data_IF_552722434729
#
_entry.id   IF_552722434729
#
_cell.length_a   1.000
_cell.length_b   1.000
_cell.length_c   1.000
_cell.angle_alpha   90.00
_cell.angle_beta   90.00
_cell.angle_gamma   90.00
#
_symmetry.space_group_name_H-M   'P 1'
#
loop_
_entity.id
_entity.type
_entity.pdbx_description
1 polymer ?
#
# COMPACT_ATOMS: atom_id res chain seq x y z
N UNK A 1 -12.94 -20.74 27.94
CA UNK A 1 -12.80 -20.54 26.23
C UNK A 1 -13.72 -19.93 25.45
N UNK A 2 -13.71 -18.61 26.14
CA UNK A 2 -14.13 -17.56 25.45
C UNK A 2 -12.83 -16.42 25.08
N UNK A 3 -11.70 -16.05 25.64
CA UNK A 3 -10.70 -15.53 25.39
C UNK A 3 -10.24 -15.67 24.01
N UNK A 4 -10.10 -16.38 23.02
CA UNK A 4 -9.79 -17.10 21.94
C UNK A 4 -10.20 -16.72 20.93
N UNK A 5 -11.80 -16.65 21.11
CA UNK A 5 -12.39 -15.83 19.91
C UNK A 5 -12.73 -14.70 19.77
N UNK A 6 -12.37 -13.82 21.06
CA UNK A 6 -12.52 -12.13 21.00
C UNK A 6 -11.01 -11.82 20.55
N UNK A 7 -10.09 -12.27 20.91
CA UNK A 7 -8.42 -12.28 19.86
C UNK A 7 -8.59 -12.05 18.61
N UNK A 8 -9.11 -13.41 17.98
CA UNK A 8 -9.18 -13.51 16.56
C UNK A 8 -9.96 -12.79 16.18
N UNK A 9 -11.19 -12.55 16.46
CA UNK A 9 -12.43 -11.66 16.40
C UNK A 9 -11.74 -9.81 16.06
N UNK A 10 -10.69 -9.34 16.97
CA UNK A 10 -9.97 -8.46 17.31
C UNK A 10 -8.81 -8.71 16.26
N UNK A 11 -8.25 -9.60 15.89
CA UNK A 11 -7.01 -9.28 14.80
C UNK A 11 -7.55 -9.66 13.31
N UNK A 12 -8.71 -9.95 13.23
CA UNK A 12 -9.66 -10.05 11.97
C UNK A 12 -10.07 -8.87 11.57
N UNK A 13 -10.93 -8.28 12.45
CA UNK A 13 -11.52 -7.16 12.38
C UNK A 13 -10.35 -5.97 12.52
N UNK A 14 -9.37 -5.89 12.85
CA UNK A 14 -7.88 -4.90 12.37
C UNK A 14 -7.27 -5.27 11.02
N UNK A 15 -7.75 -5.96 10.24
CA UNK A 15 -7.06 -5.85 8.98
C UNK A 15 -8.16 -5.38 8.04
N UNK A 16 -8.28 -4.28 8.48
CA UNK A 16 -9.31 -2.97 7.51
C UNK A 16 -8.21 -3.08 6.85
N UNK A 17 -8.67 -3.23 5.19
CA UNK A 17 -7.72 -3.16 4.23
C UNK A 17 -6.66 -1.82 4.34
N UNK A 18 -6.09 -2.13 4.06
CA UNK A 18 -4.61 -0.46 4.12
C UNK A 18 -4.89 -0.35 2.62
N UNK A 19 -5.60 -0.62 1.76
CA UNK A 19 -5.41 0.08 0.72
C UNK A 19 -6.91 1.02 -0.09
N UNK A 20 -7.95 0.96 0.90
CA UNK A 20 -8.76 1.52 1.02
C UNK A 20 -8.45 3.22 1.33
N UNK A 21 -7.95 3.08 2.98
CA UNK A 21 -7.52 4.01 3.56
C UNK A 21 -6.27 4.85 2.64
N UNK A 22 -5.43 4.26 2.26
CA UNK A 22 -4.23 4.95 1.07
C UNK A 22 -5.21 5.35 0.00
N UNK A 23 -6.31 4.54 -0.85
CA UNK A 23 -6.77 5.24 -1.46
C UNK A 23 -7.63 7.24 -1.41
N UNK A 24 -8.38 6.95 -0.70
CA UNK A 24 -9.36 8.27 0.16
C UNK A 24 -8.35 9.31 0.26
N UNK A 25 -6.85 8.74 1.30
CA UNK A 25 -5.83 10.01 1.24
C UNK A 25 -5.00 10.32 -0.08
N UNK A 26 -4.94 9.49 -0.91
CA UNK A 26 -4.62 10.13 -2.55
C UNK A 26 -5.21 10.75 -2.64
N UNK A 27 -6.79 10.67 -2.63
CA UNK A 27 -7.56 11.07 -3.91
C UNK A 27 -7.67 12.55 -2.95
N UNK A 28 -7.75 12.92 -1.45
CA UNK A 28 -7.97 13.96 -0.76
C UNK A 28 -6.52 14.96 -1.61
N UNK A 29 -5.42 14.65 -1.58
CA UNK A 29 -4.18 14.87 -2.09
C UNK A 29 -4.60 15.36 -3.50
N UNK A 30 -4.73 14.26 -4.43
CA UNK A 30 -5.43 15.07 -5.55
C UNK A 30 -6.14 15.94 -6.10
N UNK A 31 -7.05 15.83 -5.41
CA UNK A 31 -8.37 16.95 -5.41
C UNK A 31 -7.52 18.23 -4.92
N UNK A 32 -7.08 18.64 -4.07
CA UNK A 32 -6.05 20.01 -3.96
C UNK A 32 -5.32 20.16 -4.72
N UNK A 33 -4.59 19.20 -5.17
CA UNK A 33 -3.44 19.52 -6.82
C UNK A 33 -4.24 19.85 -7.46
N UNK A 34 -5.31 19.57 -7.99
CA UNK A 34 -5.86 19.62 -9.14
C UNK A 34 -6.54 21.29 -9.08
N UNK A 35 -6.61 21.44 -7.45
CA UNK A 35 -7.50 22.58 -7.75
C UNK A 35 -6.23 24.00 -7.60
N UNK A 36 -4.69 23.31 -6.69
CA UNK A 36 -4.19 24.29 -6.86
C UNK A 36 -3.91 24.83 -8.53
N UNK A 37 -3.87 23.72 -9.57
CA UNK A 37 -3.33 23.98 -11.00
C UNK A 37 -4.15 24.31 -11.66
N UNK A 38 -5.54 24.48 -11.23
CA UNK A 38 -6.60 25.78 -11.65
C UNK A 38 -6.14 27.10 -11.42
N UNK A 39 -5.80 27.01 -9.78
CA UNK A 39 -5.28 28.62 -9.61
C UNK A 39 -4.09 28.98 -10.36
N UNK A 40 -3.25 28.01 -10.24
CA UNK A 40 -1.90 28.54 -11.22
C UNK A 40 -2.28 29.04 -12.76
N UNK A 41 -3.40 28.36 -13.16
CA UNK A 41 -3.49 28.91 -14.80
C UNK A 41 -4.12 30.14 -15.19
N UNK A 42 -4.52 30.41 -13.67
CA UNK A 42 -5.08 31.99 -14.23
C UNK A 42 -3.98 32.96 -14.21
N UNK A 43 -4.76 34.12 -15.28
CA UNK A 43 -3.85 35.03 -15.53
C UNK A 43 -3.05 36.16 -14.45
N UNK A 44 -3.58 35.77 -13.26
CA UNK A 44 -3.23 36.84 -12.25
C UNK A 44 -3.31 35.68 -11.08
N UNK A 45 -2.49 36.14 -9.92
CA UNK A 45 -2.50 35.10 -8.76
C UNK A 45 -3.74 35.77 -7.79
N UNK A 46 -4.77 34.68 -7.13
CA UNK A 46 -5.53 34.71 -6.38
C UNK A 46 -4.73 35.01 -4.70
N UNK A 47 -4.18 35.63 -4.18
CA UNK A 47 -3.82 35.54 -2.96
C UNK A 47 -4.50 34.59 -2.42
N UNK A 48 -5.75 34.99 -1.54
CA UNK A 48 -6.81 34.11 -0.59
C UNK A 48 -6.96 33.18 -1.11
N UNK A 49 -6.90 32.42 -2.13
CA UNK A 49 -7.02 31.06 -2.99
C UNK A 49 -6.16 30.19 -2.96
N UNK A 50 -4.97 31.01 -3.10
CA UNK A 50 -3.97 30.40 -3.32
C UNK A 50 -3.08 30.15 -1.82
N UNK A 51 -3.29 30.99 -0.77
CA UNK A 51 -3.03 30.31 0.24
C UNK A 51 -3.70 29.55 0.80
N UNK A 52 -4.79 29.69 0.78
CA UNK A 52 -6.07 28.54 1.33
C UNK A 52 -5.96 27.36 0.88
N UNK A 53 -5.65 27.11 -0.34
CA UNK A 53 -4.82 25.88 -1.14
C UNK A 53 -3.95 25.22 -0.55
N UNK A 54 -2.95 26.60 -0.70
CA UNK A 54 -1.46 25.78 0.19
C UNK A 54 -1.37 25.46 1.15
N UNK A 55 -2.06 25.80 2.16
CA UNK A 55 -2.70 24.94 3.68
C UNK A 55 -3.09 23.51 3.29
N UNK A 56 -3.90 23.84 2.18
CA UNK A 56 -4.91 22.31 2.40
C UNK A 56 -4.08 20.96 1.72
N UNK A 57 -2.49 21.52 0.73
CA UNK A 57 -1.87 20.99 0.12
C UNK A 57 -1.03 20.41 1.67
N UNK A 58 -0.69 21.16 2.57
CA UNK A 58 0.31 21.04 3.50
C UNK A 58 -0.70 20.01 4.35
N UNK A 59 -1.34 20.02 4.88
CA UNK A 59 -2.69 19.14 5.43
C UNK A 59 -2.50 17.87 5.27
N UNK A 60 -3.20 17.72 4.04
CA UNK A 60 -3.54 16.65 3.13
C UNK A 60 -2.14 15.94 3.45
N UNK A 61 -0.87 16.21 2.94
CA UNK A 61 0.44 15.88 2.77
C UNK A 61 1.20 15.36 4.37
N UNK A 62 0.67 16.22 5.50
CA UNK A 62 0.79 15.76 6.61
C UNK A 62 -0.22 14.65 7.16
N UNK A 63 -1.25 14.65 7.05
CA UNK A 63 -2.26 13.21 6.85
C UNK A 63 -2.03 12.09 6.27
N UNK A 64 -1.34 12.19 4.87
CA UNK A 64 -0.78 10.88 4.81
C UNK A 64 0.27 10.48 5.39
N UNK A 65 1.61 11.50 5.22
CA UNK A 65 2.79 11.12 6.09
C UNK A 65 2.51 10.12 7.52
N UNK A 66 1.65 10.77 8.30
CA UNK A 66 1.58 10.27 9.83
C UNK A 66 0.56 9.31 9.18
N UNK A 67 -0.26 9.00 8.56
CA UNK A 67 -1.07 7.35 8.21
C UNK A 67 0.45 6.22 8.18
N UNK A 68 0.89 7.15 6.75
CA UNK A 68 2.00 6.21 6.02
C UNK A 68 3.55 5.65 6.95
N UNK A 69 3.37 6.46 8.08
CA UNK A 69 4.26 5.90 9.27
C UNK A 69 3.62 5.42 10.22
N UNK A 70 2.52 5.72 10.47
CA UNK A 70 1.66 4.45 11.49
C UNK A 70 1.61 3.20 11.56
N UNK A 71 0.99 2.82 10.07
CA UNK A 71 0.42 1.71 9.17
C UNK A 71 1.42 1.23 8.20
N UNK A 72 1.66 1.88 7.23
CA UNK A 72 2.91 1.51 5.86
C UNK A 72 3.60 0.70 6.13
N UNK A 73 4.70 1.87 7.24
CA UNK A 73 6.12 1.69 7.54
C UNK A 73 6.02 0.47 8.35
N UNK A 74 5.45 0.38 9.50
CA UNK A 74 5.46 -1.23 10.36
C UNK A 74 5.28 -2.72 9.93
N UNK A 75 4.39 -2.09 8.52
CA UNK A 75 4.10 -3.71 8.10
C UNK A 75 5.32 -4.30 6.66
N UNK A 76 5.50 -2.80 6.31
CA UNK A 76 6.96 -3.36 5.36
C UNK A 76 7.72 -3.79 5.79
N UNK A 77 8.35 -3.32 7.49
CA UNK A 77 9.11 -4.09 8.13
C UNK A 77 9.09 -5.44 8.24
N UNK A 78 7.76 -5.47 8.72
CA UNK A 78 7.35 -6.71 8.86
C UNK A 78 7.33 -7.84 7.82
N UNK A 79 7.36 -7.13 6.68
CA UNK A 79 7.41 -7.99 5.42
C UNK A 79 8.72 -7.35 4.52
N UNK A 80 9.93 -7.02 4.93
CA UNK A 80 10.91 -6.72 4.32
C UNK A 80 11.70 -7.74 3.01
N UNK A 81 11.32 -8.98 3.95
CA UNK A 81 11.95 -9.89 3.33
C UNK A 81 10.99 -10.35 2.00
N UNK A 82 9.50 -9.79 1.64
CA UNK A 82 9.13 -10.16 0.76
C UNK A 82 9.08 -8.42 -0.35
N UNK A 83 9.01 -9.16 -1.75
CA UNK A 83 9.08 -8.56 -2.93
C UNK A 83 8.07 -6.88 -2.45
N UNK A 84 6.95 -6.90 -2.20
CA UNK A 84 5.96 -5.41 -1.50
C UNK A 84 7.06 -5.00 -0.26
N UNK A 85 7.26 -5.46 0.52
CA UNK A 85 7.73 -4.82 1.54
C UNK A 85 9.12 -4.60 1.18
N UNK A 86 9.99 -5.08 0.54
CA UNK A 86 11.37 -4.54 -0.02
C UNK A 86 11.04 -3.37 -0.79
N UNK A 87 10.29 -3.09 -2.04
CA UNK A 87 9.54 -2.25 -2.84
C UNK A 87 9.15 -0.72 -2.03
N UNK A 88 7.85 -1.34 -1.06
CA UNK A 88 8.17 -0.14 -0.09
C UNK A 88 9.44 0.93 0.89
N UNK A 89 9.62 0.12 1.02
CA UNK A 89 11.71 0.19 1.45
C UNK A 89 12.17 1.09 0.91
N UNK A 90 12.60 0.79 -0.54
CA UNK A 90 12.88 1.58 -1.86
C UNK A 90 12.71 2.89 -1.94
N UNK A 91 10.78 2.69 -1.54
CA UNK A 91 10.41 4.31 -1.84
C UNK A 91 11.00 5.23 -0.79
N UNK A 92 10.65 4.39 1.10
CA UNK A 92 10.88 5.11 2.15
C UNK A 92 12.24 5.89 1.96
N UNK A 93 13.53 5.22 1.35
CA UNK A 93 14.81 5.56 1.27
C UNK A 93 15.06 6.69 0.49
N UNK A 94 14.53 7.21 -0.13
CA UNK A 94 14.01 8.47 -1.07
C UNK A 94 13.36 9.46 -0.64
N UNK A 95 12.90 8.93 0.49
CA UNK A 95 11.40 10.17 1.39
C UNK A 95 12.81 11.62 1.57
N UNK A 96 13.88 11.05 2.05
CA UNK A 96 14.39 12.43 2.58
C UNK A 96 14.66 13.93 1.67
N UNK A 97 15.52 13.13 0.34
CA UNK A 97 15.32 13.60 -0.47
C UNK A 97 14.16 14.04 -1.35
N UNK A 98 13.31 13.93 -1.20
CA UNK A 98 12.09 14.24 -1.79
C UNK A 98 11.32 15.58 -0.36
N UNK A 99 11.65 15.40 0.35
CA UNK A 99 10.91 16.01 1.31
C UNK A 99 12.00 17.37 1.11
N UNK A 100 13.38 17.31 1.45
CA UNK A 100 14.60 18.43 0.68
C UNK A 100 13.90 19.44 -0.17
N UNK A 101 13.93 18.46 -1.46
CA UNK A 101 13.18 19.13 -2.16
C UNK A 101 12.51 19.95 -2.21
N UNK A 102 10.78 19.37 -1.66
CA UNK A 102 9.64 20.29 -1.58
C UNK A 102 9.87 21.19 -0.51
N UNK A 103 10.65 21.30 0.41
CA UNK A 103 10.76 22.39 1.96
C UNK A 103 11.98 23.50 1.14
N UNK A 104 12.49 22.99 0.14
CA UNK A 104 13.42 23.94 -0.98
C UNK A 104 12.46 24.81 -1.79
N UNK A 105 11.71 24.15 -2.54
CA UNK A 105 10.51 25.27 -3.28
C UNK A 105 9.31 25.75 -2.02
N UNK A 106 9.10 25.52 -1.53
CA UNK A 106 8.34 26.27 -0.74
C UNK A 106 8.53 27.73 -0.02
N UNK A 107 10.02 27.21 0.56
CA UNK A 107 11.14 27.98 0.87
C UNK A 107 11.45 29.09 0.23
N UNK A 108 11.11 28.53 -1.10
CA UNK A 108 11.80 30.05 -2.15
C UNK A 108 10.71 30.52 -2.72
N UNK A 109 9.32 30.29 -2.39
CA UNK A 109 8.80 30.46 -2.57
C UNK A 109 7.49 31.10 -2.22
N UNK A 110 7.62 32.00 -0.48
CA UNK A 110 6.49 32.54 0.30
C UNK A 110 5.40 33.83 -0.95
N UNK A 111 4.80 33.68 0.14
CA UNK A 111 3.41 34.32 -1.03
C UNK A 111 3.79 35.60 -1.60
N UNK A 112 4.45 36.39 -0.69
CA UNK A 112 5.16 37.78 -1.47
C UNK A 112 6.16 37.35 -2.66
N UNK A 113 6.81 36.58 -2.91
CA UNK A 113 7.23 36.36 -4.13
C UNK A 113 6.31 35.62 -4.84
N UNK A 114 5.41 35.31 -5.09
CA UNK A 114 4.53 34.50 -5.53
C UNK A 114 3.59 35.59 -6.69
N UNK A 115 3.26 36.80 -5.75
CA UNK A 115 2.76 37.72 -6.09
C UNK A 115 3.76 38.51 -7.12
N UNK A 116 5.00 38.56 -6.72
CA UNK A 116 6.10 39.65 -7.28
C UNK A 116 7.01 39.05 -8.76
N UNK A 117 6.52 37.18 -8.83
CA UNK A 117 7.16 36.74 -9.63
C UNK A 117 6.02 35.43 -9.84
N UNK A 118 4.28 35.80 -10.35
CA UNK A 118 3.80 34.86 -10.62
C UNK A 118 4.10 34.01 -11.81
N UNK A 119 5.12 34.26 -12.89
CA UNK A 119 5.37 33.63 -14.22
C UNK A 119 6.40 32.63 -13.89
N UNK A 120 7.38 33.30 -13.01
CA UNK A 120 8.25 32.12 -12.26
C UNK A 120 7.63 31.44 -11.54
N UNK A 121 6.94 31.52 -10.58
CA UNK A 121 5.92 30.76 -9.41
C UNK A 121 5.39 29.50 -10.49
N UNK A 122 4.66 30.19 -11.68
CA UNK A 122 4.06 28.74 -12.36
C UNK A 122 4.98 27.77 -13.06
N UNK A 123 5.98 28.65 -13.84
CA UNK A 123 6.75 27.49 -14.23
C UNK A 123 7.42 26.40 -13.39
N UNK A 124 7.60 26.90 -12.11
CA UNK A 124 8.57 26.08 -10.94
C UNK A 124 7.50 25.36 -10.73
N UNK A 125 6.41 25.32 -9.86
CA UNK A 125 5.45 24.65 -9.52
C UNK A 125 5.00 23.68 -10.38
N UNK A 126 4.97 23.87 -11.70
CA UNK A 126 4.86 22.71 -13.15
C UNK A 126 5.57 21.83 -13.39
N UNK A 127 7.02 22.22 -13.05
CA UNK A 127 8.17 21.54 -13.14
C UNK A 127 8.27 20.09 -11.78
N UNK A 128 7.76 21.00 -10.38
CA UNK A 128 7.66 20.23 -9.08
C UNK A 128 6.54 19.32 -9.21
N UNK A 129 5.30 19.84 -9.99
CA UNK A 129 3.91 18.66 -9.85
C UNK A 129 4.54 17.28 -10.65
N UNK A 130 5.25 17.62 -12.04
CA UNK A 130 6.25 16.35 -12.40
C UNK A 130 6.62 15.66 -11.29
N UNK A 131 7.54 15.94 -10.75
CA UNK A 131 8.11 14.98 -9.74
C UNK A 131 7.40 14.89 -8.53
N UNK A 132 6.87 15.42 -8.19
CA UNK A 132 5.76 14.67 -7.47
C UNK A 132 4.47 13.28 -8.41
N UNK A 133 4.08 13.68 -9.22
CA UNK A 133 3.33 13.00 -9.70
C UNK A 133 4.66 11.66 -9.89
N UNK A 134 5.60 11.42 -10.17
CA UNK A 134 6.72 10.26 -10.32
C UNK A 134 6.42 9.64 -9.37
N UNK A 135 6.68 10.47 -8.50
CA UNK A 135 7.05 10.05 -6.78
C UNK A 135 5.51 9.29 -5.96
N UNK A 136 4.47 10.17 -6.33
CA UNK A 136 2.88 9.22 -6.13
C UNK A 136 2.72 7.90 -7.03
N UNK A 137 3.09 8.08 -8.25
CA UNK A 137 3.09 6.89 -8.82
C UNK A 137 4.09 5.41 -8.16
N UNK A 138 5.08 6.10 -8.05
CA UNK A 138 6.26 5.03 -7.60
C UNK A 138 5.19 4.67 -5.53
N UNK A 139 4.76 5.09 -4.91
CA UNK A 139 4.53 5.19 -4.02
C UNK A 139 3.22 3.99 -4.30
N UNK A 140 2.36 4.33 -4.78
CA UNK A 140 1.23 3.93 -5.15
C UNK A 140 1.45 2.38 -5.86
N UNK A 141 2.49 2.39 -6.57
CA UNK A 141 2.98 0.61 -6.97
C UNK A 141 3.46 -0.24 -5.68
N UNK A 142 4.21 0.72 -4.71
CA UNK A 142 4.54 0.22 -3.63
C UNK A 142 3.55 -0.30 -2.77
N UNK A 143 2.96 0.65 -2.53
CA UNK A 143 1.20 0.42 -1.58
C UNK A 143 0.46 -1.03 -1.86
N UNK A 144 0.57 -1.03 -3.07
CA UNK A 144 -0.29 -1.72 -3.56
C UNK A 144 0.18 -3.33 -3.68
N UNK A 145 1.38 -3.42 -3.92
CA UNK A 145 2.66 -4.74 -3.48
C UNK A 145 2.54 -4.71 -2.62
N UNK A 146 2.70 -3.98 -1.35
CA UNK A 146 2.76 -4.85 0.11
C UNK A 146 1.20 -5.04 0.45
N UNK A 147 0.26 -4.22 0.22
CA UNK A 147 -1.21 -4.59 0.42
C UNK A 147 -1.54 -5.94 0.18
N UNK A 148 -0.94 -6.27 -1.21
CA UNK A 148 -1.27 -7.64 -1.84
C UNK A 148 -0.53 -8.93 -0.47
N UNK A 149 0.69 -8.73 -0.17
CA UNK A 149 1.56 -9.59 0.81
C UNK A 149 0.80 -9.49 1.77
N UNK A 150 0.37 -8.37 2.60
CA UNK A 150 -0.08 -8.64 4.08
C UNK A 150 -1.11 -9.04 4.00
N UNK A 151 -2.59 -8.97 3.27
CA UNK A 151 -3.80 -9.83 2.31
C UNK A 151 -3.17 -11.14 2.54
N UNK A 152 -2.28 -11.57 1.78
CA UNK A 152 -1.96 -13.04 1.76
C UNK A 152 -1.23 -13.40 2.83
N UNK A 153 -0.73 -12.35 3.60
CA UNK A 153 -0.02 -13.33 4.86
C UNK A 153 -1.37 -12.86 6.19
N UNK A 154 -1.75 -12.38 6.13
CA UNK A 154 -3.51 -12.66 6.87
C UNK A 154 -4.33 -14.15 6.70
N UNK A 155 -4.24 -14.54 5.35
CA UNK A 155 -4.95 -15.49 4.90
C UNK A 155 -4.76 -16.75 5.92
N UNK A 156 -5.31 -17.91 6.28
CA UNK A 156 -5.11 -18.80 7.00
C UNK A 156 -3.90 -20.07 6.65
N UNK A 157 -3.25 -20.58 6.18
CA UNK A 157 -2.53 -21.71 5.95
C UNK A 157 -3.47 -22.60 5.58
N UNK A 158 -4.05 -22.80 3.76
CA UNK A 158 -4.53 -23.63 3.34
C UNK A 158 -4.44 -25.16 3.74
N UNK A 159 -4.81 -25.81 4.89
CA UNK A 159 -4.79 -27.11 4.58
C UNK A 159 -4.82 -28.12 3.57
N UNK A 160 -3.70 -28.21 2.89
CA UNK A 160 -4.17 -29.00 1.95
C UNK A 160 -4.37 -30.42 2.01
N UNK A 161 -5.88 -30.73 1.99
CA UNK A 161 -5.79 -32.36 2.50
C UNK A 161 -4.84 -33.75 1.37
N UNK A 162 -4.50 -33.56 2.28
CA UNK A 162 -3.14 -35.00 2.15
C UNK A 162 -3.91 -36.32 1.84
N UNK A 163 -4.21 -36.10 0.39
CA UNK A 163 -5.19 -37.90 0.08
C UNK A 163 -4.39 -38.80 0.86
N UNK A 164 -4.62 -39.25 1.71
CA UNK A 164 -4.34 -40.48 2.43
C UNK A 164 -5.21 -41.47 0.82
N UNK A 165 -3.80 -41.88 0.37
CA UNK A 165 -4.28 -42.77 -0.55
C UNK A 165 -4.76 -44.30 -0.13
N UNK A 166 -6.05 -44.50 0.46
CA UNK A 166 -6.05 -45.99 0.99
C UNK A 166 -6.55 -46.80 -0.09
N UNK A 167 -5.42 -47.64 -0.85
CA UNK A 167 -5.44 -48.24 -1.64
C UNK A 167 -4.87 -49.53 -0.97
N UNK A 168 -5.27 -50.43 -0.22
CA UNK A 168 -4.53 -51.51 0.66
C UNK A 168 -5.91 -52.49 -0.46
N UNK A 169 -5.30 -53.11 -1.83
CA UNK A 169 -6.09 -54.10 -2.06
C UNK A 169 -5.71 -55.19 -1.40
N UNK A 170 -6.30 -55.64 -0.43
CA UNK A 170 -6.26 -57.01 0.06
C UNK A 170 -6.27 -58.29 -0.78
N UNK A 171 -5.41 -59.07 -1.11
CA UNK A 171 -5.66 -60.47 -1.84
C UNK A 171 -6.50 -61.09 -1.92
N UNK A 172 -7.32 -61.61 -2.52
CA UNK A 172 -8.27 -62.66 -2.49
C UNK A 172 -7.57 -64.02 -1.71
N UNK A 173 -7.59 -64.73 -1.46
CA UNK A 173 -7.39 -66.27 -0.58
C UNK A 173 -7.43 -67.19 -1.62
N UNK A 174 -6.50 -68.15 -1.80
CA UNK A 174 -6.94 -68.95 -2.83
C UNK A 174 -7.51 -70.19 -2.39
N UNK A 175 -8.18 -70.79 -2.81
CA UNK A 175 -8.91 -72.07 -2.36
C UNK A 175 -7.98 -73.50 -2.43
N UNK A 176 -7.54 -73.88 -1.21
CA UNK A 176 -6.87 -75.32 -1.70
C UNK A 176 -7.56 -76.90 -2.14
N UNK A 177 -6.72 -77.31 -3.27
CA UNK A 177 -7.62 -78.60 -4.10
C UNK A 177 -7.33 -79.56 -3.71
N UNK A 178 -8.22 -80.59 -2.58
CA UNK A 178 -8.04 -81.77 -1.79
C UNK A 178 -8.28 -82.35 -2.94
N UNK A 179 -7.14 -83.67 -3.74
CA UNK A 179 -7.47 -84.55 -4.56
C UNK A 179 -7.36 -85.94 -3.95
N UNK A 180 -8.02 -86.56 -4.65
CA UNK A 180 -8.63 -87.72 -4.42
C UNK A 180 -8.00 -88.64 -3.99
N UNK A 181 -8.53 -89.89 -2.96
CA UNK A 181 -7.74 -91.22 -3.25
C UNK A 181 -8.84 -92.14 -2.92
N UNK A 182 -8.91 -92.80 -4.02
CA UNK A 182 -10.32 -94.12 -3.73
C UNK A 182 -9.34 -95.39 -3.36
N UNK A 183 -9.23 -96.39 -2.17
CA UNK A 183 -8.83 -97.49 -2.76
C UNK A 183 -8.90 -98.72 -3.62
N UNK A 184 -7.77 -99.73 -3.37
CA UNK A 184 -8.28 -100.90 -4.33
C UNK A 184 -8.68 -102.09 -3.04
#
# INVERSE_FOLDING_TARGET
>A
MEGNLSNAIATISKALPMLPEWLEMRDALARVVSEHRILCNAPKPDTIALSRNRWLLSNASRQRANWLMRTANPIAERLAHTPGGAAWLAVQATMPAYRQRISGFVSAWPIEEIITDWDGYRRGVAQLRTEVTAWLRNEEFAIRALAAEWEAAALPPMAIPVRHSRDRRTPPSSPSSGGASSPG
#
